data_IF_228383735754
#
_entry.id   IF_228383735754
#
_cell.length_a   1.000
_cell.length_b   1.000
_cell.length_c   1.000
_cell.angle_alpha   90.00
_cell.angle_beta   90.00
_cell.angle_gamma   90.00
#
_symmetry.space_group_name_H-M   'P 1'
#
loop_
_entity.id
_entity.type
_entity.pdbx_description
1 polymer ?
#
# COMPACT_ATOMS: atom_id res chain seq x y z
N UNK A 1 -3.72 -8.03 22.89
CA UNK A 1 -2.53 -7.83 21.57
C UNK A 1 -2.01 -8.17 20.62
N UNK A 2 -1.96 -9.44 20.56
CA UNK A 2 -1.49 -9.78 19.89
C UNK A 2 -2.47 -10.22 18.51
N UNK A 3 -3.67 -10.75 19.05
CA UNK A 3 -5.17 -10.85 18.31
C UNK A 3 -5.29 -9.86 17.41
N UNK A 4 -5.19 -8.77 18.53
CA UNK A 4 -5.68 -7.58 17.77
C UNK A 4 -4.73 -6.87 16.25
N UNK A 5 -3.52 -6.86 16.56
CA UNK A 5 -2.57 -6.62 15.46
C UNK A 5 -2.44 -7.71 14.33
N UNK A 6 -2.35 -9.14 14.48
CA UNK A 6 -2.81 -9.84 13.46
C UNK A 6 -4.06 -9.79 13.02
N UNK A 7 -4.92 -9.69 13.23
CA UNK A 7 -6.27 -9.18 12.65
C UNK A 7 -6.60 -8.15 11.56
N UNK A 8 -5.43 -6.56 12.54
CA UNK A 8 -5.24 -5.80 11.75
C UNK A 8 -4.13 -6.15 10.65
N UNK A 9 -3.25 -6.68 10.38
CA UNK A 9 -2.32 -7.13 9.87
C UNK A 9 -3.18 -8.13 8.25
N UNK A 10 -4.00 -8.65 8.75
CA UNK A 10 -4.61 -10.01 8.05
C UNK A 10 -5.67 -8.71 7.23
N UNK A 11 -6.42 -8.10 7.74
CA UNK A 11 -7.13 -6.69 7.11
C UNK A 11 -6.62 -6.25 6.52
N UNK A 12 -5.10 -5.52 6.34
CA UNK A 12 -4.67 -4.54 5.23
C UNK A 12 -4.19 -5.81 4.76
N UNK A 13 -3.04 -6.40 4.85
CA UNK A 13 -3.27 -7.98 3.35
C UNK A 13 -3.96 -7.95 2.37
N UNK A 14 -5.15 -8.41 3.17
CA UNK A 14 -6.42 -8.51 2.14
C UNK A 14 -7.27 -7.42 1.45
N UNK A 15 -7.34 -6.10 1.86
CA UNK A 15 -7.56 -5.00 1.09
C UNK A 15 -5.82 -4.56 -0.02
N UNK A 16 -4.72 -5.38 0.12
CA UNK A 16 -3.54 -4.89 -0.40
C UNK A 16 -3.88 -6.18 -1.48
N UNK A 17 -4.03 -7.37 -1.73
CA UNK A 17 -4.31 -8.14 -2.50
C UNK A 17 -5.44 -7.64 -3.71
N UNK A 18 -6.84 -7.23 -2.80
CA UNK A 18 -7.53 -6.79 -3.88
C UNK A 18 -7.06 -5.70 -4.69
N UNK A 19 -6.16 -4.52 -3.79
CA UNK A 19 -6.20 -3.64 -5.20
C UNK A 19 -5.15 -4.16 -5.89
N UNK A 20 -4.27 -4.76 -5.80
CA UNK A 20 -3.07 -5.66 -6.55
C UNK A 20 -4.16 -6.56 -7.92
N UNK A 21 -5.21 -7.03 -7.25
CA UNK A 21 -6.14 -7.73 -8.30
C UNK A 21 -7.09 -6.91 -8.88
N UNK A 22 -7.38 -5.76 -9.13
CA UNK A 22 -7.68 -4.76 -9.45
C UNK A 22 -6.73 -3.92 -10.17
N UNK A 23 -5.51 -4.42 -10.22
CA UNK A 23 -4.78 -3.64 -11.10
C UNK A 23 -4.49 -1.73 -10.78
N UNK A 24 -4.99 -1.56 -9.55
CA UNK A 24 -4.79 0.20 -9.58
C UNK A 24 -3.43 0.07 -8.55
N UNK A 25 -2.53 -0.38 -8.53
CA UNK A 25 -1.13 -0.30 -7.80
C UNK A 25 -0.29 1.03 -8.23
N UNK A 26 -0.38 1.52 -9.40
CA UNK A 26 0.35 2.52 -10.29
C UNK A 26 -0.25 3.83 -10.49
N UNK A 27 -1.63 3.53 -9.74
CA UNK A 27 -2.80 4.77 -9.46
C UNK A 27 -2.15 6.07 -8.63
N UNK A 28 -1.50 5.38 -7.95
CA UNK A 28 -0.91 6.70 -6.88
C UNK A 28 0.87 6.38 -6.71
N UNK A 29 1.46 7.49 -8.02
CA UNK A 29 2.61 7.99 -8.22
C UNK A 29 3.83 8.21 -7.00
N UNK A 30 2.85 9.45 -6.04
CA UNK A 30 3.82 10.08 -5.56
C UNK A 30 3.49 9.31 -3.93
N UNK A 31 4.52 8.88 -3.50
CA UNK A 31 5.11 7.81 -2.45
C UNK A 31 5.58 8.98 -1.63
N UNK A 32 4.65 9.69 -0.19
CA UNK A 32 4.94 10.34 0.82
C UNK A 32 4.60 9.53 2.23
N UNK A 33 5.66 9.78 2.73
CA UNK A 33 6.03 8.90 4.29
C UNK A 33 4.60 9.24 5.04
N UNK A 34 4.37 10.30 5.67
CA UNK A 34 2.80 10.82 5.96
C UNK A 34 1.42 10.50 5.53
N UNK A 35 1.91 10.17 3.99
CA UNK A 35 -0.13 10.21 3.22
C UNK A 35 0.24 11.28 2.76
N UNK A 36 -0.65 11.28 1.35
CA UNK A 36 -1.02 12.13 0.71
C UNK A 36 -2.46 12.75 0.93
N UNK A 37 -3.06 13.81 1.14
CA UNK A 37 -4.36 14.08 1.18
C UNK A 37 -5.41 13.64 -0.06
N UNK A 38 -6.10 13.29 -0.18
CA UNK A 38 -6.69 12.94 -1.50
C UNK A 38 -7.50 14.39 -2.35
N UNK A 39 -7.08 14.09 -3.31
CA UNK A 39 -6.94 15.82 -4.17
C UNK A 39 -8.57 16.61 -3.85
N UNK A 40 -8.59 17.72 -3.76
CA UNK A 40 -9.93 18.06 -3.20
C UNK A 40 -10.42 19.16 -4.83
N UNK A 41 -9.47 19.31 -5.52
CA UNK A 41 -9.97 20.48 -6.49
C UNK A 41 -9.97 19.44 -7.69
N UNK A 42 -10.95 19.38 -8.94
CA UNK A 42 -11.07 18.84 -10.22
C UNK A 42 -9.64 19.31 -10.66
N UNK A 43 -8.93 20.02 -11.10
CA UNK A 43 -7.86 20.59 -11.55
C UNK A 43 -6.62 19.75 -11.14
N UNK A 44 -6.55 19.45 -9.56
CA UNK A 44 -5.88 18.37 -8.90
C UNK A 44 -6.19 16.65 -9.40
N UNK A 45 -7.42 16.86 -9.38
CA UNK A 45 -8.19 15.18 -10.24
C UNK A 45 -7.14 15.26 -11.17
N UNK A 46 -7.14 16.04 -12.51
CA UNK A 46 -6.72 16.22 -13.91
C UNK A 46 -5.31 15.79 -13.41
N UNK A 47 -4.43 17.00 -12.80
CA UNK A 47 -3.05 16.64 -12.43
C UNK A 47 -2.49 14.99 -12.28
N UNK A 48 -3.05 14.60 -11.23
CA UNK A 48 -3.18 13.19 -10.95
C UNK A 48 -2.96 12.48 -12.38
N UNK A 49 -4.16 12.13 -12.96
CA UNK A 49 -4.67 12.02 -13.77
C UNK A 49 -3.57 11.29 -15.13
N UNK A 50 -3.67 13.03 -15.46
CA UNK A 50 -2.49 12.95 -16.68
C UNK A 50 -0.84 12.46 -15.92
N UNK A 51 -0.75 12.80 -14.52
CA UNK A 51 0.30 11.32 -14.37
C UNK A 51 -0.12 9.65 -14.44
N UNK A 52 -0.51 9.41 -14.13
CA UNK A 52 -0.97 8.15 -14.00
C UNK A 52 -1.26 7.70 -15.82
N UNK A 53 -1.83 8.55 -16.70
CA UNK A 53 -1.40 7.97 -17.78
C UNK A 53 -0.27 8.20 -18.67
N UNK A 54 0.79 8.26 -17.97
CA UNK A 54 2.22 8.18 -18.18
C UNK A 54 3.34 6.87 -18.01
N UNK A 55 1.86 5.90 -16.90
CA UNK A 55 2.47 5.20 -16.51
C UNK A 55 2.10 3.78 -17.58
N UNK A 56 2.74 2.65 -17.42
CA UNK A 56 2.33 1.53 -18.02
C UNK A 56 1.03 0.57 -17.48
N UNK A 57 0.43 0.76 -16.39
CA UNK A 57 -0.38 0.44 -15.94
C UNK A 57 -1.78 1.45 -16.72
N UNK A 58 -1.85 2.27 -17.13
CA UNK A 58 -3.11 2.92 -18.00
C UNK A 58 -2.75 2.59 -19.61
N UNK A 59 -1.53 2.68 -20.16
CA UNK A 59 -1.28 1.92 -21.43
C UNK A 59 -2.00 0.65 -21.58
N UNK A 60 -1.27 -0.31 -20.44
CA UNK A 60 -1.80 -2.02 -20.68
C UNK A 60 -3.30 -2.08 -19.89
N UNK A 61 -3.64 -1.70 -19.02
CA UNK A 61 -4.61 -2.28 -18.62
C UNK A 61 -5.92 -1.14 -18.22
N UNK A 62 -5.47 0.02 -18.20
CA UNK A 62 -6.74 0.87 -18.39
C UNK A 62 -6.60 2.01 -18.94
N UNK A 63 -6.66 1.79 -20.76
CA UNK A 63 -6.61 2.74 -21.25
C UNK A 63 -7.82 2.95 -21.44
N UNK A 64 -7.79 4.52 -21.97
CA UNK A 64 -9.20 5.13 -22.28
C UNK A 64 -10.26 5.32 -21.32
N UNK A 65 -9.59 5.19 -19.78
CA UNK A 65 -11.05 5.38 -18.71
C UNK A 65 -11.28 6.64 -18.56
N UNK A 66 -12.28 6.60 -17.84
CA UNK A 66 -12.93 8.21 -17.34
C UNK A 66 -12.10 8.50 -16.37
N UNK A 67 -11.95 9.92 -16.09
CA UNK A 67 -11.85 10.73 -14.73
C UNK A 67 -12.37 10.06 -13.60
N UNK A 68 -13.62 9.68 -13.91
CA UNK A 68 -14.40 8.94 -12.77
C UNK A 68 -13.72 7.90 -12.11
N UNK A 69 -13.85 6.78 -13.15
CA UNK A 69 -13.03 5.38 -13.38
C UNK A 69 -11.45 5.75 -12.48
N UNK A 70 -11.18 6.45 -12.90
CA UNK A 70 -9.30 7.02 -12.29
C UNK A 70 -9.78 6.81 -11.02
N UNK A 71 -10.79 7.91 -10.39
CA UNK A 71 -11.10 8.51 -9.02
C UNK A 71 -10.84 7.29 -8.00
N UNK A 72 -12.05 6.10 -9.12
CA UNK A 72 -12.12 4.98 -8.07
C UNK A 72 -11.33 3.82 -7.83
N UNK A 73 -10.05 3.34 -8.81
CA UNK A 73 -8.80 3.14 -8.67
C UNK A 73 -8.09 3.99 -7.67
N UNK A 74 -7.80 4.95 -7.97
CA UNK A 74 -7.09 5.96 -6.93
C UNK A 74 -7.69 5.95 -5.67
N UNK A 75 -8.91 5.75 -5.31
CA UNK A 75 -9.19 5.77 -3.78
C UNK A 75 -9.14 4.39 -2.90
N UNK A 76 -8.89 3.43 -4.05
CA UNK A 76 -9.01 2.03 -3.46
C UNK A 76 -7.40 2.43 -2.65
N UNK A 77 -6.25 2.53 -3.88
CA UNK A 77 -4.80 2.22 -3.67
C UNK A 77 -4.62 3.03 -2.41
N UNK A 78 -5.15 4.92 -2.41
CA UNK A 78 -4.90 5.56 -1.42
C UNK A 78 -5.63 5.25 0.20
N UNK A 79 -6.87 4.08 0.19
CA UNK A 79 -7.61 3.84 1.45
C UNK A 79 -6.49 2.41 1.80
N UNK A 80 -6.12 1.98 1.01
CA UNK A 80 -5.52 1.00 1.56
C UNK A 80 -3.81 1.33 2.18
N UNK A 81 -3.55 2.33 1.26
CA UNK A 81 -2.07 2.64 1.71
C UNK A 81 -2.54 3.48 2.86
N UNK A 82 -3.36 4.41 3.19
CA UNK A 82 -3.48 4.76 4.65
C UNK A 82 -3.87 3.85 5.53
N UNK A 83 -5.12 2.97 5.53
CA UNK A 83 -5.22 1.49 6.16
C UNK A 83 -3.53 0.79 6.93
N UNK A 84 -2.85 0.95 5.76
CA UNK A 84 -1.30 0.22 5.98
C UNK A 84 -0.83 1.30 6.71
N UNK A 85 -0.72 2.12 6.90
CA UNK A 85 0.35 3.20 7.95
C UNK A 85 -0.58 3.57 9.03
N UNK A 86 -1.52 3.21 9.52
CA UNK A 86 -3.29 3.32 10.67
C UNK A 86 -2.56 2.39 11.37
N UNK A 87 -2.50 0.98 10.94
CA UNK A 87 -1.68 -0.35 11.14
C UNK A 87 -0.36 -0.41 12.00
N UNK A 88 0.24 0.44 11.03
CA UNK A 88 1.40 0.45 11.49
C UNK A 88 1.99 1.09 12.73
N UNK A 89 1.35 2.62 12.85
CA UNK A 89 1.37 3.60 14.19
C UNK A 89 0.36 2.54 15.25
N UNK A 90 -0.63 2.02 15.34
CA UNK A 90 -1.14 1.40 16.01
C UNK A 90 -0.49 0.13 16.63
N UNK A 91 0.56 -0.76 15.69
CA UNK A 91 1.33 -1.68 15.81
C UNK A 91 2.60 -1.01 16.85
N UNK A 92 2.98 -0.02 16.65
CA UNK A 92 4.33 0.49 16.90
C UNK A 92 3.96 1.32 18.71
N UNK A 93 2.75 2.14 18.25
CA UNK A 93 1.99 2.51 19.88
C UNK A 93 1.65 1.37 20.98
N UNK A 94 1.34 0.64 20.18
CA UNK A 94 0.93 -0.88 20.93
C UNK A 94 1.90 -1.54 21.54
N UNK A 95 3.66 -1.36 20.86
CA UNK A 95 4.65 -2.19 20.73
C UNK A 95 5.59 -1.22 22.53
N UNK A 96 5.48 -0.08 22.04
CA UNK A 96 6.05 0.82 22.90
C UNK A 96 5.56 1.04 24.49
N UNK A 97 4.03 0.94 24.18
CA UNK A 97 2.54 0.82 25.09
C UNK A 97 3.81 -0.33 26.36
N UNK A 98 3.33 -1.53 25.58
CA UNK A 98 3.77 -3.00 26.36
C UNK A 98 5.20 -2.94 26.83
N UNK A 99 6.11 -2.35 25.90
CA UNK A 99 7.78 -2.54 25.75
C UNK A 99 7.67 -1.70 27.74
N UNK A 100 7.27 -0.37 27.41
CA UNK A 100 7.46 0.66 29.00
C UNK A 100 6.61 0.03 29.74
N UNK A 101 6.01 -1.23 30.08
CA UNK A 101 5.22 -1.81 31.51
C UNK A 101 6.60 -2.38 31.89
N UNK A 102 7.77 -3.01 31.30
CA UNK A 102 8.92 -3.84 32.27
C UNK A 102 8.14 -4.89 32.01
N UNK A 103 7.08 -5.23 31.70
CA UNK A 103 6.30 -6.60 32.22
C UNK A 103 6.96 -8.01 31.24
N UNK A 104 7.32 -7.72 30.13
CA UNK A 104 7.73 -8.53 28.82
C UNK A 104 8.76 -9.35 29.46
N UNK A 105 8.52 -10.82 28.95
CA UNK A 105 9.61 -11.77 29.24
C UNK A 105 10.28 -11.50 27.61
N UNK A 106 11.75 -11.78 28.05
CA UNK A 106 12.69 -12.18 26.98
C UNK A 106 12.22 -12.15 25.79
N UNK A 107 11.69 -13.48 25.29
CA UNK A 107 11.14 -14.21 24.42
C UNK A 107 10.30 -13.41 23.94
N UNK A 108 9.15 -12.57 24.73
CA UNK A 108 7.72 -12.04 24.47
C UNK A 108 8.31 -10.27 23.74
N UNK A 109 9.27 -10.15 23.79
CA UNK A 109 10.31 -8.82 23.78
C UNK A 109 11.11 -8.92 22.14
N UNK A 110 11.86 -10.46 22.22
CA UNK A 110 12.07 -10.83 20.70
C UNK A 110 11.16 -10.98 19.72
N UNK A 111 10.40 -11.56 20.27
CA UNK A 111 9.14 -11.21 19.25
C UNK A 111 8.06 -10.54 18.60
N UNK A 112 8.32 -9.11 19.83
CA UNK A 112 7.85 -7.97 19.70
C UNK A 112 8.26 -7.31 18.69
N UNK A 113 10.00 -7.00 18.86
CA UNK A 113 11.21 -6.65 18.20
C UNK A 113 10.84 -7.26 16.64
N UNK A 114 11.26 -8.23 16.69
CA UNK A 114 11.26 -8.82 14.88
C UNK A 114 10.16 -8.98 14.39
N UNK A 115 8.35 -8.64 14.59
CA UNK A 115 7.15 -8.60 14.15
C UNK A 115 7.71 -6.66 13.63
N UNK A 116 7.91 -6.09 14.66
CA UNK A 116 8.13 -4.54 14.46
C UNK A 116 8.96 -4.38 13.15
N UNK A 117 10.33 -4.95 12.81
CA UNK A 117 11.24 -5.14 11.99
C UNK A 117 10.67 -5.86 10.69
N UNK A 118 10.05 -7.00 10.78
CA UNK A 118 9.28 -7.09 9.65
C UNK A 118 8.20 -6.29 9.14
N UNK A 119 7.40 -5.23 9.45
CA UNK A 119 6.06 -3.76 9.63
C UNK A 119 7.07 -3.07 8.97
N UNK A 120 8.74 -2.49 9.27
CA UNK A 120 8.91 -1.68 8.60
C UNK A 120 9.89 -2.20 7.19
N UNK A 121 10.34 -3.35 7.36
CA UNK A 121 10.34 -3.98 6.35
C UNK A 121 9.47 -4.11 5.17
N UNK A 122 8.45 -4.32 5.83
CA UNK A 122 6.93 -3.95 4.30
C UNK A 122 6.81 -2.58 4.19
N UNK A 123 7.12 -1.97 4.81
CA UNK A 123 7.04 -0.64 4.13
C UNK A 123 7.78 -0.19 3.37
N UNK A 124 9.28 -0.49 3.50
CA UNK A 124 10.53 -0.27 2.80
C UNK A 124 10.33 -0.76 1.25
N UNK A 125 9.74 -2.15 1.34
CA UNK A 125 9.23 -3.20 -0.19
C UNK A 125 8.46 -2.72 -0.64
N UNK A 126 7.49 -1.97 0.14
CA UNK A 126 6.18 -1.37 -0.09
C UNK A 126 6.74 -0.16 -1.39
N UNK A 127 7.24 0.93 -0.40
CA UNK A 127 8.00 2.01 -1.28
C UNK A 127 9.02 1.60 -2.44
N UNK A 128 9.88 0.64 -2.37
CA UNK A 128 10.78 0.19 -3.79
C UNK A 128 9.50 -0.86 -4.93
N UNK A 129 8.88 -0.74 -4.44
CA UNK A 129 7.70 -1.75 -5.59
C UNK A 129 7.17 -0.61 -6.76
N UNK A 130 6.62 0.74 -5.53
CA UNK A 130 5.94 1.93 -6.64
C UNK A 130 7.06 2.73 -7.56
N UNK A 131 8.53 2.39 -6.91
CA UNK A 131 9.65 2.80 -7.66
C UNK A 131 10.03 2.39 -9.15
N UNK A 132 9.68 0.73 -9.32
CA UNK A 132 10.63 -0.24 -9.86
C UNK A 132 9.35 -0.36 -10.76
N UNK A 133 7.85 -0.02 -10.41
CA UNK A 133 6.73 -0.22 -11.23
C UNK A 133 6.61 0.18 -12.96
N UNK A 134 7.31 1.22 -12.69
CA UNK A 134 7.70 2.03 -14.02
C UNK A 134 8.84 0.96 -15.22
N UNK A 135 9.41 0.66 -14.79
CA UNK A 135 10.02 -0.48 -15.44
C UNK A 135 9.39 -1.25 -16.11
N UNK A 136 9.59 -1.68 -17.37
CA UNK A 136 9.10 -3.02 -18.07
C UNK A 136 9.28 -4.46 -17.54
N UNK A 137 8.87 -5.32 -16.98
CA UNK A 137 9.34 -6.42 -16.74
C UNK A 137 9.72 -7.30 -18.03
N UNK A 138 11.22 -7.62 -17.78
CA UNK A 138 11.83 -7.77 -19.01
C UNK A 138 11.58 -9.42 -18.98
N UNK A 139 10.95 -9.97 -18.55
CA UNK A 139 10.44 -11.70 -18.07
C UNK A 139 9.94 -12.34 -19.45
N UNK A 140 10.23 -13.16 -19.92
CA UNK A 140 9.67 -14.43 -21.73
C UNK A 140 8.01 -14.40 -21.03
N UNK A 141 7.46 -14.28 -19.61
CA UNK A 141 6.18 -15.01 -19.27
C UNK A 141 5.42 -13.80 -19.92
N UNK A 142 5.10 -13.23 -20.66
CA UNK A 142 3.62 -12.02 -21.04
C UNK A 142 2.71 -12.92 -20.84
N UNK A 143 2.36 -14.11 -20.30
CA UNK A 143 1.11 -14.42 -19.41
C UNK A 143 -0.08 -13.04 -18.95
N UNK A 144 -0.78 -12.87 -20.05
CA UNK A 144 -1.53 -11.27 -19.54
C UNK A 144 -2.38 -11.70 -18.19
N UNK A 145 -2.23 -10.83 -17.15
CA UNK A 145 -2.68 -11.16 -15.65
C UNK A 145 -4.49 -10.77 -15.79
N UNK A 146 -5.17 -11.94 -16.69
CA UNK A 146 -6.08 -12.10 -17.15
C UNK A 146 -7.17 -13.32 -16.24
N UNK A 147 -7.83 -13.35 -15.31
CA UNK A 147 -7.76 -15.07 -15.23
C UNK A 147 -9.40 -14.42 -15.98
N UNK A 148 -9.75 -15.81 -16.12
CA UNK A 148 -11.21 -16.15 -17.04
C UNK A 148 -12.34 -15.59 -16.52
#
# INVERSE_FOLDING_TARGET
>A
MYIGSAALTAGVTVIGAYVRLKESGLSMIDWKLLGGRLPKTEQAWISEFEKYKKTPEYEKVHHNISLQEYKAIFFREWFHRMAGRSAGVLHIAGAIALAATGALKPGALLLLLGTSGLGLAQAFVGKWMVQTGFEEPTTLNKTPRYFY
#
